data_IF_662931076312
#
_entry.id   IF_662931076312
#
_cell.length_a   1.000
_cell.length_b   1.000
_cell.length_c   1.000
_cell.angle_alpha   90.00
_cell.angle_beta   90.00
_cell.angle_gamma   90.00
#
_symmetry.space_group_name_H-M   'P 1'
#
loop_
_entity.id
_entity.type
_entity.pdbx_description
1 polymer ?
#
# COMPACT_ATOMS: atom_id res chain seq x y z
N UNK A 1 25.47 -18.10 2.03
CA UNK A 1 23.72 -17.34 2.24
C UNK A 1 24.46 -15.85 1.89
N UNK A 2 23.68 -15.23 0.94
CA UNK A 2 23.60 -13.63 0.61
C UNK A 2 23.94 -12.84 1.52
N UNK A 3 24.44 -11.96 1.88
CA UNK A 3 24.89 -10.95 2.79
C UNK A 3 22.87 -9.98 2.29
N UNK A 4 22.81 -9.92 3.78
CA UNK A 4 21.03 -9.14 3.63
C UNK A 4 21.74 -7.76 4.74
N UNK A 5 21.19 -6.90 4.68
CA UNK A 5 21.43 -5.96 4.82
C UNK A 5 20.47 -5.69 6.29
N UNK A 6 21.35 -5.36 7.36
CA UNK A 6 20.38 -5.41 9.19
C UNK A 6 19.73 -4.37 9.01
N UNK A 7 18.40 -3.31 9.56
CA UNK A 7 17.87 -2.60 9.97
C UNK A 7 17.15 -2.07 8.38
N UNK A 8 17.30 -2.26 7.06
CA UNK A 8 17.06 -1.26 5.96
C UNK A 8 16.14 -1.87 5.63
N UNK A 9 15.03 -0.97 5.60
CA UNK A 9 13.20 -0.80 5.09
C UNK A 9 13.91 -0.16 3.47
N UNK A 10 13.22 -0.68 2.48
CA UNK A 10 12.62 -0.13 1.19
C UNK A 10 11.26 -0.06 0.95
N UNK A 11 10.73 0.81 0.57
CA UNK A 11 9.79 1.20 -0.05
C UNK A 11 9.52 1.53 -1.13
N UNK A 12 8.57 0.49 -1.94
CA UNK A 12 8.66 0.72 -3.28
C UNK A 12 7.33 0.65 -4.11
N UNK A 13 6.44 1.58 -4.38
CA UNK A 13 4.97 2.33 -4.86
C UNK A 13 5.14 1.13 -6.23
N UNK A 14 4.02 0.37 -6.01
CA UNK A 14 3.15 -0.22 -7.61
C UNK A 14 1.80 -0.31 -7.65
N UNK A 15 1.59 0.04 -8.87
CA UNK A 15 0.23 -0.38 -9.25
C UNK A 15 -0.77 -0.72 -10.20
N UNK A 16 -1.47 -1.75 -9.77
CA UNK A 16 -1.97 -2.39 -10.75
C UNK A 16 -3.11 -1.82 -11.20
N UNK A 17 -3.09 -1.35 -12.55
CA UNK A 17 -4.76 -0.35 -13.24
C UNK A 17 -4.79 -1.38 -14.06
N UNK A 18 -6.64 -1.11 -14.22
CA UNK A 18 -7.04 -1.39 -15.54
C UNK A 18 -7.91 -0.10 -16.30
N UNK A 19 -7.92 -1.04 -17.51
CA UNK A 19 -8.26 0.52 -18.34
C UNK A 19 -9.08 0.19 -19.48
N UNK A 20 -10.44 0.01 -19.51
CA UNK A 20 -11.54 -0.71 -19.96
C UNK A 20 -12.11 0.44 -21.01
N UNK A 21 -12.39 0.17 -22.18
CA UNK A 21 -13.14 0.93 -23.48
C UNK A 21 -14.26 0.04 -24.03
N UNK A 22 -15.62 0.92 -24.26
CA UNK A 22 -16.55 0.25 -24.52
C UNK A 22 -16.15 0.13 -26.41
N UNK A 23 -16.71 -1.53 -26.70
CA UNK A 23 -16.34 -1.92 -28.20
C UNK A 23 -17.29 -1.05 -29.39
N UNK A 24 -16.26 -0.76 -30.02
CA UNK A 24 -17.23 -0.34 -30.86
C UNK A 24 -18.18 -1.23 -32.02
N UNK A 25 -18.92 -0.08 -32.94
CA UNK A 25 -19.91 -1.24 -33.43
C UNK A 25 -19.45 -2.61 -34.73
N UNK A 26 -18.44 -2.16 -35.02
CA UNK A 26 -17.39 -2.59 -35.97
C UNK A 26 -16.84 -4.26 -34.98
N UNK A 27 -16.03 -3.93 -33.79
CA UNK A 27 -15.33 -4.78 -32.46
C UNK A 27 -17.01 -5.83 -32.14
N UNK A 28 -17.89 -4.98 -31.91
CA UNK A 28 -19.17 -6.15 -31.21
C UNK A 28 -19.69 -6.78 -32.64
N UNK A 29 -19.73 -6.69 -33.51
CA UNK A 29 -19.72 -7.51 -35.10
C UNK A 29 -18.95 -8.52 -35.12
N UNK A 30 -17.60 -8.37 -34.66
CA UNK A 30 -16.73 -9.94 -34.21
C UNK A 30 -16.88 -10.50 -32.93
N UNK A 31 -17.16 -9.59 -31.68
CA UNK A 31 -16.93 -10.32 -30.46
C UNK A 31 -18.20 -10.70 -29.95
N UNK A 32 -19.92 -10.33 -30.67
CA UNK A 32 -20.72 -11.24 -30.26
C UNK A 32 -21.09 -10.02 -29.00
N UNK A 33 -21.49 -10.80 -28.25
CA UNK A 33 -21.86 -10.44 -27.11
C UNK A 33 -21.43 -10.08 -25.77
N UNK A 34 -19.79 -9.40 -26.60
CA UNK A 34 -19.14 -8.78 -25.49
C UNK A 34 -19.09 -7.09 -25.86
N UNK A 35 -18.76 -6.45 -24.69
CA UNK A 35 -19.28 -4.86 -24.75
C UNK A 35 -17.96 -3.83 -24.73
N UNK A 36 -16.88 -4.58 -23.64
CA UNK A 36 -15.65 -3.51 -23.47
C UNK A 36 -14.39 -4.69 -24.30
N UNK A 37 -13.27 -3.56 -24.21
CA UNK A 37 -12.37 -4.47 -24.20
C UNK A 37 -11.21 -3.42 -23.31
N UNK A 38 -10.60 -4.74 -22.51
CA UNK A 38 -9.91 -3.82 -21.12
C UNK A 38 -8.31 -4.27 -21.39
N UNK A 39 -7.49 -3.74 -20.27
CA UNK A 39 -5.96 -4.04 -20.13
C UNK A 39 -5.52 -3.81 -18.39
N UNK A 40 -5.33 -5.24 -18.12
CA UNK A 40 -4.99 -5.00 -16.59
C UNK A 40 -3.32 -4.84 -17.08
N UNK A 41 -3.01 -3.76 -15.66
CA UNK A 41 -1.32 -3.48 -15.91
C UNK A 41 -0.49 -3.51 -14.98
N UNK A 42 0.63 -3.87 -14.70
CA UNK A 42 1.73 -3.76 -13.31
C UNK A 42 2.38 -2.65 -13.62
N UNK A 43 2.37 -1.53 -13.30
CA UNK A 43 3.01 -0.38 -13.24
C UNK A 43 4.01 0.57 -12.01
N UNK A 44 4.89 0.79 -12.31
CA UNK A 44 5.31 2.32 -10.93
C UNK A 44 4.87 3.44 -11.37
N UNK A 45 4.10 4.03 -10.29
CA UNK A 45 3.24 5.33 -10.97
C UNK A 45 3.94 6.84 -11.00
N UNK A 46 5.22 6.37 -10.61
CA UNK A 46 6.40 7.11 -11.33
C UNK A 46 7.24 6.90 -12.69
N UNK A 47 6.49 5.72 -13.42
CA UNK A 47 7.08 5.25 -14.19
C UNK A 47 9.14 4.42 -14.35
N UNK A 48 9.00 4.53 -13.13
CA UNK A 48 10.06 3.16 -12.87
C UNK A 48 10.13 2.43 -13.33
N UNK A 49 11.08 1.53 -13.96
CA UNK A 49 11.81 0.37 -14.60
C UNK A 49 11.76 -0.96 -13.81
N UNK A 50 10.57 -1.22 -13.60
CA UNK A 50 10.12 -2.97 -12.91
C UNK A 50 10.74 -3.94 -13.07
N UNK A 51 11.54 -4.24 -14.31
CA UNK A 51 12.84 -5.45 -15.22
C UNK A 51 13.63 -5.53 -13.84
N UNK A 52 13.84 -4.25 -13.93
CA UNK A 52 15.63 -5.06 -13.06
C UNK A 52 15.62 -5.84 -11.89
N UNK A 53 14.06 -5.77 -10.99
CA UNK A 53 13.93 -6.93 -9.74
C UNK A 53 12.47 -7.37 -9.42
N UNK A 54 12.28 -7.19 -10.73
CA UNK A 54 10.75 -8.19 -10.93
C UNK A 54 11.23 -9.07 -11.70
N UNK A 55 11.12 -10.32 -11.97
CA UNK A 55 11.53 -11.66 -12.35
C UNK A 55 10.15 -12.12 -13.18
N UNK A 56 8.91 -11.69 -13.26
CA UNK A 56 7.76 -12.47 -13.15
C UNK A 56 6.39 -12.27 -12.61
N UNK A 57 5.57 -11.98 -13.07
CA UNK A 57 4.22 -11.17 -13.07
C UNK A 57 3.27 -12.44 -13.52
N UNK A 58 2.21 -12.97 -12.96
CA UNK A 58 0.93 -13.79 -13.07
C UNK A 58 -0.35 -12.85 -12.81
N UNK A 59 -0.69 -12.91 -14.06
CA UNK A 59 -2.10 -12.71 -13.87
C UNK A 59 -3.43 -13.71 -13.73
N UNK A 60 -4.16 -13.52 -12.00
CA UNK A 60 -4.97 -15.00 -12.35
C UNK A 60 -6.46 -14.37 -12.61
N UNK A 61 -7.10 -14.08 -13.77
CA UNK A 61 -7.93 -14.14 -14.28
C UNK A 61 -9.46 -15.15 -13.71
N UNK A 62 -10.23 -14.90 -13.80
CA UNK A 62 -11.96 -15.54 -13.46
C UNK A 62 -12.08 -17.04 -14.21
N UNK A 63 -11.77 -18.12 -13.28
CA UNK A 63 -11.96 -19.14 -14.63
C UNK A 63 -12.74 -19.57 -15.68
N UNK A 64 -13.57 -18.64 -16.01
CA UNK A 64 -14.49 -18.82 -17.37
C UNK A 64 -13.47 -18.23 -18.33
N UNK A 65 -12.05 -17.58 -18.20
CA UNK A 65 -11.56 -16.78 -19.06
C UNK A 65 -10.77 -18.26 -19.84
N UNK A 66 -10.35 -18.28 -21.13
CA UNK A 66 -9.34 -19.44 -21.67
C UNK A 66 -8.03 -18.89 -20.92
N UNK A 67 -6.86 -20.08 -20.63
CA UNK A 67 -6.05 -19.53 -20.04
C UNK A 67 -5.85 -18.96 -18.89
N UNK A 68 -7.22 -18.46 -17.95
CA UNK A 68 -7.00 -17.81 -16.63
C UNK A 68 -5.75 -17.36 -15.41
N UNK A 69 -4.60 -18.10 -16.24
CA UNK A 69 -3.40 -17.72 -15.08
C UNK A 69 -2.73 -17.17 -16.60
N UNK A 70 -2.17 -15.84 -16.52
CA UNK A 70 -1.37 -15.54 -17.81
C UNK A 70 -0.13 -15.25 -17.40
N UNK A 71 1.22 -15.11 -17.80
CA UNK A 71 2.40 -15.53 -17.01
C UNK A 71 3.44 -14.66 -18.21
N UNK A 72 3.97 -13.63 -17.55
CA UNK A 72 5.01 -12.43 -18.13
C UNK A 72 6.18 -12.39 -17.29
N UNK A 73 7.32 -12.57 -18.12
CA UNK A 73 9.12 -12.83 -17.76
C UNK A 73 9.58 -11.48 -18.08
N UNK A 74 9.00 -10.59 -18.90
CA UNK A 74 9.45 -9.05 -19.20
C UNK A 74 8.24 -8.05 -19.99
N UNK A 75 8.60 -6.79 -19.29
CA UNK A 75 7.55 -6.00 -19.88
C UNK A 75 6.98 -5.38 -21.21
N UNK A 76 5.75 -4.99 -21.41
CA UNK A 76 5.04 -4.68 -20.55
C UNK A 76 4.39 -5.48 -19.58
N UNK A 77 4.48 -5.99 -18.56
CA UNK A 77 3.61 -6.67 -17.56
C UNK A 77 1.46 -6.04 -17.44
N UNK A 78 1.58 -7.28 -18.91
CA UNK A 78 -0.17 -6.61 -18.96
C UNK A 78 -0.60 -7.38 -19.94
N UNK A 79 -2.55 -7.80 -19.31
CA UNK A 79 -3.05 -9.05 -20.19
C UNK A 79 -4.39 -7.74 -21.00
N UNK A 80 -4.10 -8.34 -21.95
CA UNK A 80 -5.70 -7.56 -22.46
C UNK A 80 -6.33 -8.47 -22.87
N UNK A 81 -7.50 -7.78 -22.91
CA UNK A 81 -9.12 -9.09 -22.96
C UNK A 81 -9.98 -8.41 -23.32
N UNK A 82 -10.92 -9.37 -23.74
CA UNK A 82 -12.94 -8.86 -23.91
C UNK A 82 -13.48 -9.46 -23.40
N UNK A 83 -14.50 -8.62 -22.69
CA UNK A 83 -15.56 -8.98 -21.38
C UNK A 83 -16.41 -8.47 -21.47
N UNK A 84 -17.53 -8.48 -20.84
CA UNK A 84 -19.01 -7.72 -20.14
C UNK A 84 -19.14 -7.52 -18.68
N UNK A 85 -18.48 -8.60 -17.91
CA UNK A 85 -18.30 -8.63 -16.41
C UNK A 85 -17.20 -8.07 -16.14
N UNK A 86 -17.83 -7.78 -14.64
CA UNK A 86 -16.43 -7.19 -13.52
C UNK A 86 -16.19 -8.13 -12.77
N UNK A 87 -14.88 -8.42 -11.98
CA UNK A 87 -14.76 -9.30 -11.40
C UNK A 87 -13.21 -8.72 -10.70
N UNK A 88 -12.83 -9.47 -9.91
CA UNK A 88 -11.70 -9.72 -8.91
C UNK A 88 -11.12 -10.43 -9.71
N UNK A 89 -9.59 -9.93 -9.82
CA UNK A 89 -8.40 -10.60 -10.60
C UNK A 89 -7.28 -10.41 -9.42
N UNK A 90 -6.47 -11.73 -9.72
CA UNK A 90 -5.06 -11.61 -8.64
C UNK A 90 -3.68 -11.06 -10.01
N UNK A 91 -2.91 -10.52 -8.90
CA UNK A 91 -1.74 -10.05 -9.78
C UNK A 91 -0.63 -10.39 -8.69
N UNK A 92 0.47 -11.52 -9.03
CA UNK A 92 1.17 -12.38 -8.09
C UNK A 92 2.52 -11.70 -8.72
N UNK A 93 3.30 -11.24 -7.96
CA UNK A 93 4.45 -10.16 -8.62
C UNK A 93 5.68 -11.13 -7.80
N UNK A 94 6.46 -11.76 -8.58
CA UNK A 94 7.90 -12.58 -8.30
C UNK A 94 9.20 -11.63 -8.27
N UNK A 95 10.07 -11.58 -8.07
CA UNK A 95 11.20 -10.74 -7.44
C UNK A 95 12.33 -11.74 -7.78
N UNK A 96 13.57 -10.94 -8.43
CA UNK A 96 14.71 -11.63 -8.35
C UNK A 96 15.55 -12.16 -7.37
N UNK A 97 14.99 -11.70 -6.08
CA UNK A 97 15.56 -12.27 -4.88
C UNK A 97 14.75 -13.72 -4.39
N UNK A 98 14.93 -14.41 -5.06
CA UNK A 98 14.60 -15.82 -4.59
C UNK A 98 13.94 -16.31 -3.64
N UNK A 99 15.09 -15.79 -2.20
CA UNK A 99 14.09 -15.66 -0.90
C UNK A 99 13.21 -15.07 -0.56
N UNK A 100 12.65 -14.07 -1.23
CA UNK A 100 11.14 -13.77 -1.10
C UNK A 100 10.00 -14.21 -1.43
N UNK A 101 9.14 -14.35 -0.69
CA UNK A 101 7.80 -14.57 -1.02
C UNK A 101 7.20 -14.04 -1.96
N UNK A 102 6.33 -14.68 -3.11
CA UNK A 102 6.06 -13.72 -4.27
C UNK A 102 4.95 -13.14 -3.59
N UNK A 103 4.27 -11.70 -3.85
CA UNK A 103 3.58 -10.38 -3.26
C UNK A 103 2.33 -10.85 -4.14
N UNK A 104 1.21 -11.00 -3.68
CA UNK A 104 -0.44 -11.40 -4.34
C UNK A 104 -1.12 -9.70 -4.03
N UNK A 105 -1.41 -9.22 -5.39
CA UNK A 105 -2.23 -7.75 -5.38
C UNK A 105 -3.68 -8.18 -5.88
N UNK A 106 -4.92 -8.08 -5.54
CA UNK A 106 -6.29 -8.05 -5.80
C UNK A 106 -6.73 -7.19 -6.21
N UNK A 107 -7.18 -7.12 -7.18
CA UNK A 107 -7.82 -5.67 -7.87
C UNK A 107 -8.93 -6.36 -8.56
N UNK A 108 -9.77 -5.14 -8.87
CA UNK A 108 -10.90 -5.05 -9.04
C UNK A 108 -11.42 -4.63 -10.67
N UNK A 109 -11.55 -5.58 -11.73
CA UNK A 109 -11.73 -5.16 -13.08
C UNK A 109 -13.00 -4.70 -13.08
N UNK A 110 -13.17 -2.65 -13.30
CA UNK A 110 -14.39 -2.17 -13.62
C UNK A 110 -14.57 -1.64 -14.97
N UNK A 111 -15.49 -1.57 -15.57
CA UNK A 111 -15.99 -1.74 -16.54
C UNK A 111 -16.53 -0.77 -17.10
N UNK A 112 -17.75 -0.33 -16.24
CA UNK A 112 -18.51 0.56 -16.17
C UNK A 112 -18.55 1.92 -15.24
N UNK A 113 -18.62 2.71 -15.93
CA UNK A 113 -18.50 4.32 -15.01
C UNK A 113 -20.18 4.33 -13.74
N UNK A 114 -19.98 4.73 -12.55
CA UNK A 114 -21.02 4.98 -11.44
C UNK A 114 -21.59 5.89 -11.73
N UNK A 115 -21.22 7.38 -12.67
CA UNK A 115 -22.16 8.37 -13.27
C UNK A 115 -23.32 7.91 -14.50
N UNK A 116 -24.19 8.05 -15.09
CA UNK A 116 -24.64 8.22 -16.45
C UNK A 116 -24.26 9.13 -16.85
N UNK A 117 -24.07 10.29 -16.48
CA UNK A 117 -23.73 11.56 -17.04
C UNK A 117 -22.02 11.90 -18.18
N UNK A 118 -21.28 11.15 -17.02
CA UNK A 118 -20.34 11.21 -17.63
C UNK A 118 -19.51 9.69 -19.19
N UNK A 119 -19.41 10.51 -19.96
CA UNK A 119 -18.82 10.30 -21.13
C UNK A 119 -17.12 10.11 -21.17
N UNK A 120 -16.62 9.47 -20.17
CA UNK A 120 -15.19 8.53 -20.23
C UNK A 120 -15.18 7.87 -21.36
N UNK A 121 -14.20 8.40 -22.24
CA UNK A 121 -13.38 7.45 -23.23
C UNK A 121 -13.06 6.15 -22.36
N UNK A 122 -12.73 6.13 -21.18
CA UNK A 122 -11.98 5.21 -20.44
C UNK A 122 -12.49 4.88 -19.01
N UNK A 123 -12.51 4.04 -18.88
CA UNK A 123 -13.35 3.49 -17.42
C UNK A 123 -11.72 3.16 -16.69
N UNK A 124 -11.10 3.82 -15.88
CA UNK A 124 -10.04 3.81 -15.20
C UNK A 124 -10.76 3.10 -13.84
N UNK A 125 -9.85 1.99 -13.37
CA UNK A 125 -9.61 1.85 -12.20
C UNK A 125 -8.27 1.09 -11.22
N UNK A 126 -7.82 1.62 -10.63
CA UNK A 126 -6.13 1.28 -10.19
C UNK A 126 -6.14 0.73 -8.57
N UNK A 127 -5.15 0.07 -8.07
CA UNK A 127 -5.01 -0.54 -6.60
C UNK A 127 -3.54 -0.18 -6.63
N UNK A 128 -3.26 0.85 -5.78
CA UNK A 128 -1.96 1.81 -5.16
C UNK A 128 -1.36 0.74 -4.38
N UNK A 129 -0.18 0.03 -3.89
CA UNK A 129 0.28 -0.78 -2.59
C UNK A 129 1.62 -0.22 -2.59
N UNK A 130 2.39 -0.09 -1.43
CA UNK A 130 3.67 0.35 -1.27
C UNK A 130 4.34 -1.04 -1.00
N UNK A 131 4.88 -1.79 -1.73
CA UNK A 131 6.02 -3.06 -1.43
C UNK A 131 6.64 -2.52 -0.58
N UNK A 132 6.73 -3.63 1.12
CA UNK A 132 8.12 -3.00 1.54
C UNK A 132 8.90 -4.22 1.54
N UNK A 133 9.86 -4.17 1.18
CA UNK A 133 11.54 -4.62 1.34
C UNK A 133 11.89 -4.63 2.39
N UNK A 134 12.14 -5.62 3.68
CA UNK A 134 13.13 -5.66 5.08
C UNK A 134 14.31 -6.33 4.27
N UNK A 135 15.12 -5.94 5.31
CA UNK A 135 16.45 -6.44 5.61
C UNK A 135 17.05 -7.22 4.00
N UNK A 136 16.77 -6.38 3.06
CA UNK A 136 17.05 -6.95 1.30
C UNK A 136 18.70 -7.33 1.16
N UNK A 137 18.49 -8.07 0.21
CA UNK A 137 20.44 -8.42 -0.28
C UNK A 137 20.78 -7.40 -1.07
N UNK A 138 21.80 -7.08 -0.81
CA UNK A 138 23.05 -5.85 -1.48
C UNK A 138 22.16 -5.80 -3.13
N UNK A 139 21.95 -6.92 -3.56
CA UNK A 139 21.62 -7.46 -4.85
C UNK A 139 20.30 -6.62 -5.66
N UNK A 140 20.11 -7.04 -4.54
CA UNK A 140 18.10 -6.50 -4.46
C UNK A 140 17.83 -4.82 -3.72
N UNK A 141 18.51 -4.65 -2.98
CA UNK A 141 18.74 -3.17 -2.95
C UNK A 141 19.34 -2.31 -3.80
N UNK A 142 20.22 -2.68 -4.69
CA UNK A 142 21.20 -2.08 -5.60
C UNK A 142 19.91 -1.61 -7.26
N UNK A 143 19.08 -3.07 -7.45
CA UNK A 143 18.58 -3.23 -8.44
C UNK A 143 17.06 -2.21 -7.85
N UNK A 144 16.83 -1.99 -6.69
CA UNK A 144 15.84 -1.23 -6.65
C UNK A 144 16.02 0.27 -6.67
N UNK A 145 17.05 0.28 -6.15
CA UNK A 145 17.94 1.92 -6.38
C UNK A 145 18.04 2.77 -7.69
N UNK A 146 18.42 1.85 -8.45
CA UNK A 146 18.71 1.92 -9.80
C UNK A 146 17.29 1.95 -10.51
N UNK A 147 16.25 1.37 -10.20
CA UNK A 147 14.95 0.98 -10.72
C UNK A 147 14.16 2.74 -11.14
N UNK A 148 14.70 3.32 -9.98
CA UNK A 148 14.27 4.96 -9.52
C UNK A 148 14.83 6.22 -10.69
N UNK A 149 15.95 5.84 -10.72
CA UNK A 149 16.35 6.69 -11.81
C UNK A 149 16.18 6.38 -13.21
N UNK A 150 16.25 4.93 -13.27
CA UNK A 150 15.81 4.05 -14.71
C UNK A 150 14.17 4.46 -15.08
N UNK A 151 13.43 5.04 -16.36
CA UNK A 151 12.47 5.16 -16.89
C UNK A 151 12.17 3.90 -17.89
N UNK A 152 10.81 3.61 -18.06
CA UNK A 152 10.19 3.01 -19.24
C UNK A 152 10.00 4.22 -20.35
N UNK A 153 9.75 3.34 -21.65
CA UNK A 153 8.78 4.64 -22.40
C UNK A 153 7.23 4.80 -21.93
N UNK A 154 6.79 5.78 -22.20
CA UNK A 154 5.36 6.32 -22.17
C UNK A 154 4.67 5.10 -22.58
N UNK A 155 3.71 4.56 -21.77
CA UNK A 155 2.22 3.56 -22.19
C UNK A 155 1.24 4.43 -22.87
N UNK A 156 0.83 3.76 -23.82
CA UNK A 156 -0.22 3.77 -24.49
C UNK A 156 -1.60 4.72 -24.06
N UNK A 157 -1.87 3.92 -22.26
CA UNK A 157 -2.48 4.56 -21.42
C UNK A 157 -2.39 5.70 -20.51
N UNK A 158 -0.87 6.02 -20.50
CA UNK A 158 -0.20 6.72 -19.90
C UNK A 158 -1.17 8.58 -19.81
N UNK A 159 -1.97 8.65 -20.40
CA UNK A 159 -2.99 9.91 -20.44
C UNK A 159 -4.49 9.45 -18.99
N UNK A 160 -4.54 8.30 -19.54
CA UNK A 160 -5.40 7.54 -18.31
C UNK A 160 -4.97 7.87 -16.98
N UNK A 161 -3.55 7.66 -16.75
CA UNK A 161 -3.30 6.92 -15.55
C UNK A 161 -3.47 7.99 -13.87
N UNK A 162 -3.78 7.35 -13.30
CA UNK A 162 -4.03 8.21 -11.57
C UNK A 162 -2.74 9.19 -11.71
N UNK A 163 -2.69 10.33 -10.85
CA UNK A 163 -1.85 10.52 -10.74
C UNK A 163 -1.79 10.63 -8.98
N UNK A 164 -1.04 10.17 -8.38
CA UNK A 164 -0.40 9.97 -7.23
C UNK A 164 0.17 10.99 -6.61
N UNK A 165 -0.35 11.89 -5.75
CA UNK A 165 0.52 13.28 -5.24
C UNK A 165 1.68 12.45 -4.16
N UNK A 166 2.71 12.36 -4.50
CA UNK A 166 3.69 11.88 -3.12
C UNK A 166 4.36 13.05 -2.15
N UNK A 167 4.36 14.07 -2.20
CA UNK A 167 4.60 15.43 -1.72
C UNK A 167 3.84 15.69 -0.76
N UNK A 168 2.03 15.42 -0.92
CA UNK A 168 0.92 15.19 -0.11
C UNK A 168 1.58 13.94 0.88
N UNK A 169 1.40 12.84 0.94
CA UNK A 169 1.64 11.70 1.42
C UNK A 169 2.82 12.29 2.54
N UNK A 170 4.04 13.12 1.86
CA UNK A 170 5.26 13.16 3.08
C UNK A 170 4.73 14.05 3.69
N UNK A 171 3.95 14.70 3.65
CA UNK A 171 3.52 15.57 4.79
C UNK A 171 2.19 15.24 5.62
N UNK A 172 1.23 14.13 5.08
CA UNK A 172 0.69 13.17 6.26
C UNK A 172 1.14 12.46 6.70
N UNK A 173 2.78 11.97 6.20
CA UNK A 173 3.45 10.67 7.29
C UNK A 173 4.20 11.37 8.12
N UNK A 174 4.49 12.85 7.78
CA UNK A 174 5.37 13.78 8.69
C UNK A 174 4.43 13.89 9.97
N UNK A 175 3.08 14.69 9.36
CA UNK A 175 1.92 15.03 10.85
C UNK A 175 1.67 13.56 11.63
N UNK A 176 1.74 12.08 11.07
CA UNK A 176 1.23 11.33 11.65
C UNK A 176 2.52 11.03 12.89
N UNK A 177 3.99 10.88 12.17
CA UNK A 177 5.34 10.93 13.07
C UNK A 177 4.96 11.88 14.04
N UNK A 178 4.78 12.96 13.68
CA UNK A 178 4.77 14.30 14.56
C UNK A 178 4.04 13.87 15.81
N UNK A 179 2.69 13.22 15.24
CA UNK A 179 1.28 13.03 16.22
C UNK A 179 1.69 11.79 17.03
N UNK A 180 2.24 10.66 16.71
CA UNK A 180 2.86 9.59 17.61
C UNK A 180 3.61 9.72 18.27
N UNK A 181 4.71 10.82 17.92
CA UNK A 181 5.67 11.48 19.54
C UNK A 181 5.06 12.25 20.42
N UNK A 182 4.25 13.36 19.88
CA UNK A 182 3.22 13.96 20.97
C UNK A 182 2.28 12.72 21.46
N UNK A 183 1.92 11.84 21.45
CA UNK A 183 1.07 11.21 21.91
C UNK A 183 2.04 9.99 22.85
N UNK A 184 3.14 10.03 22.71
CA UNK A 184 4.17 9.04 23.71
C UNK A 184 4.43 10.17 24.59
N UNK A 185 4.42 11.47 24.50
CA UNK A 185 5.34 12.50 25.20
C UNK A 185 3.91 12.53 26.54
N UNK A 186 2.49 12.65 26.05
CA UNK A 186 1.70 12.20 26.42
C UNK A 186 1.48 11.51 27.52
N UNK A 187 1.25 10.12 26.75
CA UNK A 187 1.28 9.12 28.28
C UNK A 187 2.22 9.26 29.05
N UNK A 188 3.67 9.50 28.94
CA UNK A 188 4.45 9.78 29.64
C UNK A 188 4.59 10.87 30.95
N UNK A 189 3.83 11.75 30.28
CA UNK A 189 3.97 12.66 31.36
C UNK A 189 2.28 12.50 31.95
N UNK A 190 1.41 11.40 31.44
CA UNK A 190 0.00 11.19 32.35
C UNK A 190 0.99 10.11 33.28
N UNK A 191 1.52 9.34 33.02
CA UNK A 191 2.27 8.06 33.77
C UNK A 191 2.70 9.34 34.96
N UNK A 192 3.39 9.93 34.80
CA UNK A 192 4.44 10.72 36.09
C UNK A 192 3.32 11.32 36.71
N UNK A 193 2.21 11.85 36.49
CA UNK A 193 1.16 12.94 37.03
C UNK A 193 0.54 11.51 37.84
N UNK A 194 0.42 10.77 37.41
CA UNK A 194 -0.37 9.32 38.01
C UNK A 194 0.21 8.97 39.42
N UNK A 195 1.64 8.72 39.29
CA UNK A 195 2.96 8.30 40.23
C UNK A 195 3.06 9.61 41.57
N UNK A 196 2.83 10.39 41.14
CA UNK A 196 2.99 12.05 41.98
C UNK A 196 1.66 12.10 42.89
N UNK A 197 0.98 11.71 41.81
CA UNK A 197 -1.16 11.99 42.55
C UNK A 197 -1.18 10.62 43.88
N UNK A 198 -0.52 9.61 43.50
CA UNK A 198 -0.13 8.34 44.60
C UNK A 198 0.78 8.70 45.72
N UNK A 199 1.75 9.43 45.41
CA UNK A 199 2.81 9.84 46.48
C UNK A 199 2.14 10.82 47.64
N UNK A 200 1.41 11.99 46.80
CA UNK A 200 0.37 12.96 47.43
C UNK A 200 -0.16 12.44 48.73
N UNK A 201 -0.83 11.51 47.97
CA UNK A 201 -1.95 10.67 49.09
C UNK A 201 -1.47 9.60 50.13
N UNK A 202 -0.40 9.09 49.59
CA UNK A 202 0.04 8.44 50.73
C UNK A 202 0.84 9.21 51.70
N UNK A 203 1.29 10.06 51.03
CA UNK A 203 2.18 11.33 52.32
C UNK A 203 0.50 11.76 53.20
N UNK A 204 -0.31 12.22 52.01
CA UNK A 204 -1.14 13.14 53.19
C UNK A 204 -1.99 11.50 54.07
N UNK A 205 -1.96 10.40 53.84
CA UNK A 205 -2.75 9.67 54.67
C UNK A 205 -1.43 9.24 56.23
N UNK A 206 -0.11 9.24 55.62
CA UNK A 206 0.22 9.04 56.92
C UNK A 206 0.90 10.57 57.86
N UNK A 207 0.53 11.59 56.66
CA UNK A 207 0.69 12.62 58.06
C UNK A 207 -0.75 13.02 58.98
N UNK A 208 -1.84 12.39 58.62
CA UNK A 208 -2.88 12.54 59.18
C UNK A 208 -2.80 11.43 60.58
N UNK A 209 -2.26 10.07 59.96
CA UNK A 209 -2.18 9.49 60.68
C UNK A 209 -1.08 9.74 62.03
N UNK A 210 -0.39 10.58 61.86
CA UNK A 210 1.08 10.70 62.63
C UNK A 210 0.15 11.96 63.32
N UNK A 211 -0.63 12.65 63.22
CA UNK A 211 -1.43 13.57 63.65
C UNK A 211 -2.49 13.23 64.78
N UNK A 212 -3.16 11.67 64.67
CA UNK A 212 -3.87 11.22 65.08
C UNK A 212 -2.89 10.35 66.55
N UNK A 213 -2.27 10.25 65.87
CA UNK A 213 -0.69 9.42 66.96
C UNK A 213 -0.52 10.58 68.43
N UNK A 214 -0.11 11.77 67.45
CA UNK A 214 -0.09 12.83 68.48
C UNK A 214 -1.31 13.54 69.29
N UNK A 215 -2.43 13.35 68.86
CA UNK A 215 -3.76 13.38 69.67
C UNK A 215 -4.02 13.04 70.17
N UNK A 216 -3.54 12.45 71.12
CA UNK A 216 -3.72 12.16 72.78
C UNK A 216 -2.70 12.11 73.71
N UNK A 217 -2.87 13.39 74.28
CA UNK A 217 -2.77 13.49 75.78
C UNK A 217 -2.98 15.24 75.95
N UNK A 218 -4.15 15.43 76.33
CA UNK A 218 -4.47 16.67 76.76
C UNK A 218 -5.53 16.52 77.61
N UNK A 219 -5.63 15.46 78.63
CA UNK A 219 -6.26 15.78 80.01
C UNK A 219 -5.33 15.82 81.16
N UNK A 220 -5.84 16.56 82.10
CA UNK A 220 -5.57 16.47 83.32
C UNK A 220 -4.45 18.14 83.53
N UNK A 221 -5.06 19.57 83.42
CA UNK A 221 -5.35 19.90 85.10
C UNK A 221 -6.13 21.33 84.53
#
# INVERSE_FOLDING_TARGET
MENRMQNVKLVKPMVVGTYAFLLSQQEKRKYGNMTHKWTCLLRCPNSSDLSLFVTKVVFELDPSFIYPKRVYTQPPYEVNEIGWGEFYLTVKIYFDDTSLSPISITHFVKLNTDSENEHTPCVVNETYEEIIFRNPTIRLYNKIVQSNSTKTAPHKFQEHFLKYDFKEDSYTKKYLQFQSKVQEEICDLMSEATMLSKEINETQQKYFSMKAEIGVSSDEN
#
